data_IF_802089958920
#
_entry.id   IF_802089958920
#
_cell.length_a   1.000
_cell.length_b   1.000
_cell.length_c   1.000
_cell.angle_alpha   90.00
_cell.angle_beta   90.00
_cell.angle_gamma   90.00
#
_symmetry.space_group_name_H-M   'P 1'
#
loop_
_entity.id
_entity.type
_entity.pdbx_description
1 polymer ?
#
# COMPACT_ATOMS: atom_id res chain seq x y z
N UNK A 1 9.82 -35.82 1.62
CA UNK A 1 10.58 -34.58 1.52
C UNK A 1 10.02 -33.80 2.51
N UNK A 2 10.92 -33.11 3.66
CA UNK A 2 10.28 -32.22 4.78
C UNK A 2 9.98 -30.94 3.77
N UNK A 3 9.40 -30.38 3.91
CA UNK A 3 9.36 -28.90 3.49
C UNK A 3 9.95 -27.51 4.41
N UNK A 4 10.62 -26.88 3.74
CA UNK A 4 11.48 -25.95 4.16
C UNK A 4 10.75 -25.07 4.99
N UNK A 5 11.33 -25.56 6.62
CA UNK A 5 10.11 -24.43 7.44
C UNK A 5 10.19 -22.75 6.94
N UNK A 6 11.46 -22.07 6.33
CA UNK A 6 11.38 -20.82 6.05
C UNK A 6 10.65 -20.42 5.09
N UNK A 7 10.15 -21.50 3.92
CA UNK A 7 9.52 -21.37 2.87
C UNK A 7 7.88 -21.14 2.85
N UNK A 8 7.55 -21.68 4.01
CA UNK A 8 6.12 -21.63 4.69
C UNK A 8 6.26 -20.31 5.49
N UNK A 9 6.90 -19.84 6.71
CA UNK A 9 6.90 -18.42 7.11
C UNK A 9 7.47 -17.46 6.29
N UNK A 10 7.37 -17.83 4.96
CA UNK A 10 8.19 -16.14 4.30
C UNK A 10 6.80 -16.49 2.97
N UNK A 11 6.13 -17.58 2.87
CA UNK A 11 4.77 -17.57 2.12
C UNK A 11 4.08 -16.91 2.90
N UNK A 12 3.94 -17.48 4.23
CA UNK A 12 2.38 -16.80 4.80
C UNK A 12 2.57 -15.52 4.71
N UNK A 13 3.67 -15.09 5.80
CA UNK A 13 3.92 -13.52 6.08
C UNK A 13 3.94 -12.62 4.71
N UNK A 14 4.32 -13.42 2.98
CA UNK A 14 4.36 -12.57 2.05
C UNK A 14 2.84 -12.29 1.28
N UNK A 15 1.93 -13.30 1.86
CA UNK A 15 0.38 -13.05 1.52
C UNK A 15 -0.38 -12.55 2.29
N UNK A 16 -0.20 -12.41 4.43
CA UNK A 16 -0.67 -11.37 4.79
C UNK A 16 0.00 -9.57 4.26
N UNK A 17 1.19 -9.80 3.83
CA UNK A 17 1.64 -8.24 3.64
C UNK A 17 1.11 -7.93 1.70
N UNK A 18 0.63 -8.93 0.97
CA UNK A 18 0.01 -9.03 -0.26
C UNK A 18 -1.53 -8.26 0.27
N UNK A 19 -2.41 -9.36 0.89
CA UNK A 19 -3.66 -8.72 1.25
C UNK A 19 -3.67 -7.44 2.08
N UNK A 20 -2.59 -6.72 2.81
CA UNK A 20 -2.64 -5.29 3.40
C UNK A 20 -2.28 -4.55 2.17
N UNK A 21 -1.95 -5.23 1.05
CA UNK A 21 -1.42 -4.38 -0.29
C UNK A 21 -2.28 -4.41 -0.89
N UNK A 22 -3.21 -5.14 -0.94
CA UNK A 22 -4.84 -5.16 -1.60
C UNK A 22 -5.23 -3.74 -0.80
N UNK A 23 -5.71 -4.32 0.04
CA UNK A 23 -6.54 -3.15 0.98
C UNK A 23 -6.00 -1.82 1.01
N UNK A 24 -5.12 -1.89 1.13
CA UNK A 24 -4.25 -0.36 0.64
C UNK A 24 -4.34 -0.12 -1.13
N UNK A 25 -4.40 -0.87 -2.06
CA UNK A 25 -4.26 -0.09 -3.34
C UNK A 25 -6.10 0.06 -3.10
N UNK A 26 -7.25 -0.38 -2.60
CA UNK A 26 -8.26 -0.14 -2.67
C UNK A 26 -8.33 1.58 -1.95
N UNK A 27 -7.79 1.42 -0.84
CA UNK A 27 -8.14 2.61 -0.28
C UNK A 27 -7.48 3.52 -1.23
N UNK A 28 -6.15 3.44 -1.98
CA UNK A 28 -6.12 4.39 -2.39
C UNK A 28 -6.48 4.95 -4.02
N UNK A 29 -7.57 4.12 -4.25
CA UNK A 29 -8.00 4.25 -5.41
C UNK A 29 -9.35 4.64 -5.08
N UNK A 30 -9.77 4.60 -3.76
CA UNK A 30 -11.14 5.36 -3.26
C UNK A 30 -10.83 6.62 -2.69
N UNK A 31 -9.44 6.81 -2.79
CA UNK A 31 -9.14 8.30 -2.25
C UNK A 31 -9.52 9.37 -2.87
N UNK A 32 -9.59 9.68 -3.98
CA UNK A 32 -10.74 10.85 -4.72
C UNK A 32 -11.70 11.03 -3.96
N UNK A 33 -12.77 9.97 -4.22
CA UNK A 33 -14.43 9.50 -3.60
C UNK A 33 -14.40 10.12 -1.98
N UNK A 34 -13.64 9.89 -1.13
CA UNK A 34 -13.13 10.32 0.24
C UNK A 34 -13.00 11.63 0.20
N UNK A 35 -12.01 12.03 -0.40
CA UNK A 35 -11.90 13.60 -0.11
C UNK A 35 -12.93 14.29 -0.94
N UNK A 36 -13.97 13.72 -1.98
CA UNK A 36 -15.29 14.35 -2.24
C UNK A 36 -15.90 14.68 -0.60
N UNK A 37 -16.34 13.09 -0.35
CA UNK A 37 -16.99 13.40 0.57
C UNK A 37 -16.46 13.55 2.65
N UNK A 38 -15.44 14.09 2.39
CA UNK A 38 -14.90 14.92 3.50
C UNK A 38 -15.02 16.35 3.17
N UNK A 39 -14.78 16.74 2.03
CA UNK A 39 -15.26 18.44 1.67
C UNK A 39 -16.31 18.41 1.70
N UNK A 40 -17.72 17.56 1.63
CA UNK A 40 -18.78 17.77 1.76
C UNK A 40 -19.15 17.88 3.19
N UNK A 41 -18.68 17.07 3.94
CA UNK A 41 -18.88 16.86 5.40
C UNK A 41 -18.48 18.53 5.89
N UNK A 42 -17.49 18.98 5.62
CA UNK A 42 -16.60 20.20 5.98
C UNK A 42 -17.31 21.12 5.25
N UNK A 43 -18.28 21.34 4.57
CA UNK A 43 -18.92 22.20 4.55
C UNK A 43 -19.94 22.52 4.92
N UNK A 44 -20.63 21.03 5.06
CA UNK A 44 -21.86 21.08 5.82
C UNK A 44 -22.20 21.40 7.47
N UNK A 45 -20.86 21.15 7.98
CA UNK A 45 -20.09 21.51 9.31
C UNK A 45 -20.09 23.06 9.25
N UNK A 46 -19.23 23.59 8.59
CA UNK A 46 -19.33 24.77 8.58
C UNK A 46 -21.03 25.95 8.41
N UNK A 47 -21.67 25.58 7.34
CA UNK A 47 -23.08 25.87 7.29
C UNK A 47 -23.89 25.69 8.82
N UNK A 48 -23.72 24.86 9.46
CA UNK A 48 -24.00 24.68 10.52
C UNK A 48 -23.97 25.29 11.64
N UNK A 49 -22.44 25.66 11.65
CA UNK A 49 -21.84 25.97 12.69
C UNK A 49 -21.79 27.69 12.65
N UNK A 50 -22.48 28.06 11.14
CA UNK A 50 -22.74 29.57 11.18
C UNK A 50 -23.91 29.92 11.14
N UNK A 51 -25.08 28.89 11.00
CA UNK A 51 -26.21 29.19 11.25
C UNK A 51 -26.74 28.41 12.61
N UNK A 52 -25.57 27.91 13.23
CA UNK A 52 -25.92 28.12 15.06
C UNK A 52 -25.25 29.13 15.54
N UNK A 53 -24.39 29.99 15.24
CA UNK A 53 -23.97 31.21 15.83
C UNK A 53 -24.62 32.67 15.33
N UNK A 54 -25.59 32.16 14.36
CA UNK A 54 -26.54 33.19 14.29
C UNK A 54 -27.72 33.15 15.46
N UNK A 55 -27.93 31.88 15.03
CA UNK A 55 -29.01 31.55 16.04
C UNK A 55 -28.84 31.45 17.52
N UNK A 56 -27.62 31.45 18.37
CA UNK A 56 -27.23 31.62 19.73
C UNK A 56 -26.89 33.15 19.80
N UNK A 57 -26.52 34.17 18.67
CA UNK A 57 -26.02 35.57 18.85
C UNK A 57 -24.70 35.00 19.65
N UNK A 58 -23.78 33.90 19.97
CA UNK A 58 -22.46 33.98 20.05
C UNK A 58 -21.83 34.18 18.84
N UNK A 59 -20.14 34.64 19.52
CA UNK A 59 -19.31 34.44 18.61
C UNK A 59 -18.97 33.43 17.71
N UNK A 60 -18.62 33.89 16.59
CA UNK A 60 -18.51 32.66 15.44
C UNK A 60 -17.05 31.60 16.34
N UNK A 61 -16.77 30.77 16.50
CA UNK A 61 -15.89 29.31 17.09
C UNK A 61 -15.09 29.91 16.02
N UNK A 62 -13.58 29.66 16.18
CA UNK A 62 -12.19 30.13 15.59
C UNK A 62 -11.83 29.46 14.16
N UNK A 63 -12.43 29.92 13.29
CA UNK A 63 -12.57 29.19 11.78
C UNK A 63 -10.93 28.46 11.35
N UNK A 64 -10.20 29.40 12.41
CA UNK A 64 -8.43 28.95 11.62
C UNK A 64 -7.84 27.53 11.65
N UNK A 65 -8.57 26.87 12.69
CA UNK A 65 -8.44 25.18 12.32
C UNK A 65 -8.88 24.94 11.18
N UNK A 66 -9.83 25.11 11.09
CA UNK A 66 -10.88 24.78 9.84
C UNK A 66 -9.76 25.03 8.12
N UNK A 67 -9.25 26.65 8.49
CA UNK A 67 -8.52 26.96 7.08
C UNK A 67 -7.03 26.18 7.11
N UNK A 68 -6.53 26.20 8.20
CA UNK A 68 -5.28 25.68 8.25
C UNK A 68 -5.53 24.28 8.13
N UNK A 69 -6.49 23.16 8.33
CA UNK A 69 -7.15 21.67 7.51
C UNK A 69 -7.34 21.84 6.26
N UNK A 70 -7.91 22.80 5.60
CA UNK A 70 -8.25 22.90 4.43
C UNK A 70 -7.37 23.35 3.87
N UNK A 71 -5.77 23.63 4.04
CA UNK A 71 -4.93 24.20 3.29
C UNK A 71 -3.98 22.91 3.26
N UNK A 72 -4.10 22.04 4.44
CA UNK A 72 -3.43 20.61 4.65
C UNK A 72 -4.02 19.66 3.16
N UNK A 73 -4.69 19.84 2.95
CA UNK A 73 -5.81 19.06 1.65
C UNK A 73 -6.36 20.11 0.38
N UNK A 74 -4.98 20.80 0.03
CA UNK A 74 -5.38 21.32 -1.07
C UNK A 74 -4.23 20.28 -1.69
N UNK A 75 -4.67 19.42 -2.23
CA UNK A 75 -3.83 18.71 -3.67
C UNK A 75 -3.60 19.48 -4.82
N UNK A 76 -2.48 18.59 -5.83
CA UNK A 76 -2.81 18.92 -7.26
C UNK A 76 -3.81 18.16 -8.04
N UNK A 77 -4.42 18.59 -8.76
CA UNK A 77 -5.34 18.23 -9.76
C UNK A 77 -4.71 16.78 -10.39
N UNK A 78 -3.64 16.53 -10.51
CA UNK A 78 -3.11 15.16 -11.55
C UNK A 78 -3.18 14.29 -10.25
N UNK A 79 -3.20 14.81 -8.73
CA UNK A 79 -2.74 13.89 -7.79
C UNK A 79 -3.84 12.54 -7.52
N UNK A 80 -5.19 13.21 -7.90
CA UNK A 80 -6.25 12.06 -7.66
C UNK A 80 -6.20 11.26 -8.57
N UNK A 81 -5.89 11.43 -10.13
CA UNK A 81 -6.04 10.76 -11.25
C UNK A 81 -4.72 9.72 -10.47
N UNK A 82 -3.84 9.96 -10.63
CA UNK A 82 -2.46 9.20 -10.22
C UNK A 82 -2.77 8.14 -9.16
N UNK A 83 -3.60 8.75 -7.97
CA UNK A 83 -4.16 7.69 -7.29
C UNK A 83 -5.00 6.80 -7.18
N UNK A 84 -6.27 6.82 -8.32
CA UNK A 84 -6.61 5.75 -8.89
C UNK A 84 -5.61 4.86 -9.84
N UNK A 85 -4.88 5.31 -10.62
CA UNK A 85 -3.85 4.80 -11.82
C UNK A 85 -3.30 3.76 -10.62
N UNK A 86 -2.54 4.37 -9.90
CA UNK A 86 -1.70 3.29 -8.69
C UNK A 86 -2.11 2.94 -7.90
N UNK A 87 -3.55 3.01 -7.54
CA UNK A 87 -4.29 1.81 -6.65
C UNK A 87 -4.79 0.48 -7.38
N UNK A 88 -4.90 1.14 -8.59
CA UNK A 88 -5.32 -0.05 -9.62
C UNK A 88 -3.82 -1.03 -9.80
N UNK A 89 -2.64 -0.25 -10.15
CA UNK A 89 -1.49 -0.65 -10.20
C UNK A 89 -0.84 -1.40 -9.22
N UNK A 90 -1.21 -0.74 -7.82
CA UNK A 90 -0.83 -1.64 -6.15
C UNK A 90 -1.88 -2.96 -6.56
N UNK A 91 -3.08 -3.15 -6.43
CA UNK A 91 -3.89 -3.85 -6.65
C UNK A 91 -3.11 -5.36 -7.51
N UNK A 92 -3.05 -4.92 -9.05
CA UNK A 92 -2.09 -6.19 -9.90
C UNK A 92 -0.68 -6.38 -9.10
N UNK A 93 0.16 -5.67 -8.51
CA UNK A 93 0.85 -6.01 -7.93
C UNK A 93 1.01 -6.89 -7.11
N UNK A 94 0.45 -6.10 -5.72
CA UNK A 94 -0.46 -7.08 -4.55
C UNK A 94 -0.90 -8.68 -4.72
N UNK A 95 -1.54 -8.80 -6.09
CA UNK A 95 -2.36 -9.75 -6.95
C UNK A 95 -1.06 -10.37 -6.64
N UNK A 96 0.14 -10.44 -7.44
CA UNK A 96 0.68 -10.82 -8.25
C UNK A 96 1.71 -11.50 -6.82
N UNK A 97 2.12 -10.58 -5.90
CA UNK A 97 2.78 -11.06 -4.95
C UNK A 97 2.27 -11.76 -4.08
N UNK A 98 0.93 -11.91 -3.35
CA UNK A 98 -0.25 -13.14 -2.91
C UNK A 98 0.25 -14.50 -3.95
N UNK A 99 0.27 -14.43 -5.05
CA UNK A 99 0.28 -15.37 -6.02
C UNK A 99 1.92 -16.18 -5.98
N UNK A 100 2.61 -15.02 -5.98
CA UNK A 100 4.23 -15.85 -5.65
C UNK A 100 4.46 -16.27 -4.60
N UNK A 101 3.84 -16.03 -3.07
CA UNK A 101 4.40 -16.37 -2.39
C UNK A 101 3.37 -17.65 -2.02
N UNK A 102 2.13 -18.08 -2.37
CA UNK A 102 1.18 -19.19 -2.19
C UNK A 102 2.52 -20.24 -3.41
N UNK A 103 3.06 -19.65 -4.40
CA UNK A 103 3.92 -20.89 -5.26
C UNK A 103 4.97 -21.25 -4.83
N UNK A 104 5.34 -20.11 -3.90
CA UNK A 104 6.36 -20.13 -3.05
C UNK A 104 6.19 -21.65 -1.70
N UNK A 105 4.88 -21.37 -1.03
CA UNK A 105 4.18 -22.24 -0.22
C UNK A 105 4.42 -23.71 -0.55
N UNK A 106 4.07 -23.94 -1.90
CA UNK A 106 3.95 -25.24 -2.82
C UNK A 106 5.50 -25.81 -3.35
N UNK A 107 6.22 -25.25 -2.96
CA UNK A 107 7.95 -25.70 -3.31
C UNK A 107 8.02 -25.35 -4.44
N UNK A 108 7.46 -25.12 -5.83
CA UNK A 108 7.51 -24.85 -6.92
C UNK A 108 8.90 -24.36 -7.61
N UNK A 109 9.63 -25.41 -8.48
CA UNK A 109 11.13 -24.88 -8.78
C UNK A 109 10.61 -23.29 -9.77
N UNK A 110 10.08 -22.68 -9.69
CA UNK A 110 9.85 -21.44 -10.66
C UNK A 110 9.35 -20.38 -9.36
N UNK A 111 9.45 -20.72 -8.00
CA UNK A 111 8.57 -19.87 -7.25
C UNK A 111 9.70 -18.97 -6.82
N UNK A 112 10.64 -19.45 -6.47
CA UNK A 112 11.69 -18.68 -6.10
C UNK A 112 12.29 -17.35 -7.34
N UNK A 113 12.35 -17.44 -8.10
CA UNK A 113 12.43 -16.99 -9.39
C UNK A 113 11.13 -15.70 -9.31
N UNK A 114 10.08 -16.09 -9.55
CA UNK A 114 9.05 -15.46 -8.93
C UNK A 114 8.71 -14.65 -7.85
N UNK A 115 8.75 -15.10 -6.56
CA UNK A 115 9.00 -14.42 -5.63
C UNK A 115 10.40 -13.08 -5.50
N UNK A 116 10.98 -13.75 -6.14
CA UNK A 116 12.03 -12.06 -6.16
C UNK A 116 11.76 -11.22 -7.32
N UNK A 117 11.30 -11.38 -8.32
CA UNK A 117 9.98 -10.79 -9.10
C UNK A 117 9.80 -10.01 -8.73
N UNK A 118 8.46 -10.34 -7.88
CA UNK A 118 7.27 -9.93 -7.05
C UNK A 118 7.45 -8.96 -6.12
N UNK A 119 8.06 -9.58 -5.18
CA UNK A 119 9.40 -8.65 -4.44
C UNK A 119 9.91 -7.43 -5.00
N UNK A 120 10.41 -7.15 -5.91
CA UNK A 120 11.48 -6.15 -6.67
C UNK A 120 10.32 -5.52 -6.97
N UNK A 121 9.44 -5.96 -7.76
CA UNK A 121 8.73 -4.56 -8.31
C UNK A 121 7.93 -4.26 -7.30
N UNK A 122 7.45 -5.14 -6.10
CA UNK A 122 6.63 -4.68 -5.01
C UNK A 122 7.62 -3.24 -4.08
N UNK A 123 9.05 -3.37 -4.17
CA UNK A 123 9.54 -2.62 -3.83
C UNK A 123 9.90 -1.22 -4.72
N UNK A 124 10.18 -1.28 -5.67
CA UNK A 124 10.55 -0.67 -7.10
C UNK A 124 8.72 0.37 -7.17
N UNK A 125 7.72 -0.68 -6.66
CA UNK A 125 6.60 0.33 -7.12
C UNK A 125 6.25 1.45 -5.76
N UNK A 126 6.66 0.93 -4.61
CA UNK A 126 7.02 1.46 -3.17
C UNK A 126 7.55 3.06 -3.30
N UNK A 127 9.03 2.54 -3.58
CA UNK A 127 9.67 3.91 -3.90
C UNK A 127 8.99 4.80 -5.10
N UNK A 128 8.34 4.42 -5.72
CA UNK A 128 7.72 5.20 -6.72
C UNK A 128 6.52 5.61 -6.38
N UNK A 129 5.98 5.14 -5.49
CA UNK A 129 4.91 5.77 -4.15
C UNK A 129 5.14 6.93 -3.64
N UNK A 130 6.79 6.58 -2.98
CA UNK A 130 7.16 7.70 -2.05
C UNK A 130 7.61 8.60 -2.64
N UNK A 131 8.43 8.63 -4.36
CA UNK A 131 8.69 9.80 -5.16
C UNK A 131 7.19 11.09 -5.24
N UNK A 132 6.14 10.30 -5.27
CA UNK A 132 5.35 11.03 -5.96
C UNK A 132 4.44 12.13 -4.46
N UNK A 133 4.71 11.36 -3.48
CA UNK A 133 3.93 11.35 -2.45
C UNK A 133 4.75 13.07 -1.55
N UNK A 134 5.88 12.78 -1.70
CA UNK A 134 7.25 14.09 -1.61
C UNK A 134 6.76 15.32 -2.63
N UNK A 135 6.20 14.75 -3.84
CA UNK A 135 6.18 15.50 -5.00
C UNK A 135 4.92 16.34 -4.46
N UNK A 136 3.93 15.42 -3.88
CA UNK A 136 2.58 16.26 -3.58
C UNK A 136 2.86 17.38 -2.35
N UNK A 137 3.56 17.42 -1.72
CA UNK A 137 3.82 18.16 -0.70
C UNK A 137 3.09 18.50 0.57
N UNK A 138 2.44 16.94 0.14
CA UNK A 138 0.97 17.33 1.28
C UNK A 138 1.32 15.95 2.64
N UNK A 139 0.34 16.09 3.59
CA UNK A 139 0.54 15.22 4.67
C UNK A 139 -0.13 13.95 4.68
N UNK A 140 -0.63 14.20 4.27
CA UNK A 140 -1.16 12.03 3.10
C UNK A 140 -0.24 11.68 2.29
N UNK A 141 0.24 12.57 1.46
CA UNK A 141 1.76 11.44 1.10
C UNK A 141 2.54 11.46 2.19
N UNK A 142 2.50 12.06 3.30
CA UNK A 142 3.61 11.67 4.24
C UNK A 142 2.82 10.53 4.95
N UNK A 143 2.24 10.18 5.12
CA UNK A 143 1.41 9.09 5.85
C UNK A 143 1.42 8.08 4.63
N UNK A 144 1.04 8.22 3.71
CA UNK A 144 1.79 7.17 2.67
C UNK A 144 2.98 6.70 2.57
N UNK A 145 4.13 7.69 2.90
CA UNK A 145 5.35 7.36 2.87
C UNK A 145 5.61 6.68 3.90
N UNK A 146 5.24 7.07 5.40
CA UNK A 146 5.67 5.40 6.26
C UNK A 146 4.70 4.50 6.46
N UNK A 147 4.01 4.36 5.89
CA UNK A 147 3.48 3.15 5.73
C UNK A 147 3.59 2.07 4.60
N UNK A 148 4.19 2.57 3.38
CA UNK A 148 5.26 2.55 2.31
C UNK A 148 6.72 1.58 3.04
N UNK A 149 7.50 2.97 3.74
CA UNK A 149 8.50 2.17 4.52
C UNK A 149 8.39 1.07 5.40
N UNK A 150 7.20 0.61 6.17
CA UNK A 150 6.92 -0.88 7.16
C UNK A 150 7.28 -1.57 6.34
N UNK A 151 6.28 -1.70 4.66
CA UNK A 151 6.03 -2.96 4.05
C UNK A 151 7.69 -2.41 3.22
N UNK A 152 8.02 -1.84 3.41
CA UNK A 152 9.73 -1.85 2.29
C UNK A 152 10.87 -2.80 2.63
N UNK A 153 10.63 -2.11 4.74
CA UNK A 153 11.88 -2.97 5.18
C UNK A 153 11.55 -4.21 5.20
N UNK A 154 10.26 -4.83 5.57
CA UNK A 154 9.56 -6.43 5.70
C UNK A 154 9.71 -6.79 4.16
N UNK A 155 9.98 -6.54 3.35
CA UNK A 155 9.71 -6.88 2.06
C UNK A 155 11.62 -7.08 1.67
N UNK A 156 12.07 -6.36 2.24
CA UNK A 156 13.91 -6.37 2.38
C UNK A 156 14.25 -7.44 2.88
N UNK A 157 13.46 -8.10 4.25
CA UNK A 157 14.32 -8.81 5.13
C UNK A 157 13.66 -9.80 4.68
N UNK A 158 12.61 -10.23 3.99
CA UNK A 158 12.06 -11.60 3.68
C UNK A 158 13.12 -12.16 2.19
N UNK A 159 13.34 -10.86 1.47
CA UNK A 159 14.47 -10.93 0.10
C UNK A 159 15.69 -11.90 0.68
N UNK A 160 16.46 -11.06 1.59
CA UNK A 160 17.51 -11.69 2.72
C UNK A 160 17.30 -12.82 3.14
N UNK A 161 15.97 -13.48 3.81
CA UNK A 161 15.80 -14.43 4.03
C UNK A 161 15.89 -15.60 2.85
N UNK A 162 15.05 -14.87 1.80
CA UNK A 162 15.03 -16.57 0.59
C UNK A 162 16.32 -16.37 0.02
N UNK A 163 16.98 -15.36 -0.02
CA UNK A 163 19.08 -15.57 -0.69
C UNK A 163 19.41 -16.09 0.45
N UNK A 164 19.18 -16.15 1.71
CA UNK A 164 20.56 -16.97 2.15
C UNK A 164 19.65 -18.38 2.57
N UNK A 165 18.61 -18.66 2.51
CA UNK A 165 18.47 -19.96 2.92
C UNK A 165 18.74 -21.15 1.76
N UNK A 166 18.57 -22.34 2.28
CA UNK A 166 18.68 -22.93 1.59
C UNK A 166 18.09 -23.60 0.54
N UNK A 167 18.00 -23.94 -0.57
CA UNK A 167 17.22 -24.63 -1.98
C UNK A 167 17.19 -25.37 -2.91
N UNK A 168 18.11 -26.56 -1.64
CA UNK A 168 17.95 -28.11 -2.43
C UNK A 168 16.64 -29.01 -2.41
N UNK A 169 15.57 -28.13 -1.50
CA UNK A 169 14.70 -28.90 -1.70
C UNK A 169 13.63 -28.51 -3.19
N UNK A 170 13.99 -27.08 -4.13
CA UNK A 170 13.21 -26.61 -4.93
C UNK A 170 14.46 -27.34 -6.37
N UNK A 171 15.71 -27.21 -6.04
CA UNK A 171 16.12 -28.17 -7.15
C UNK A 171 15.80 -29.70 -7.42
N UNK A 172 15.43 -30.60 -6.32
CA UNK A 172 15.03 -31.77 -6.45
C UNK A 172 14.04 -32.06 -6.90
N UNK A 173 13.06 -31.11 -6.93
CA UNK A 173 11.68 -31.30 -7.63
C UNK A 173 11.78 -30.91 -9.29
N UNK A 174 12.77 -30.14 -9.59
CA UNK A 174 13.12 -29.78 -10.49
C UNK A 174 13.62 -30.78 -11.80
N UNK A 175 14.55 -31.64 -10.74
CA UNK A 175 15.04 -32.86 -11.67
C UNK A 175 13.75 -34.00 -11.80
N UNK A 176 12.76 -34.87 -11.05
CA UNK A 176 12.07 -35.61 -11.07
C UNK A 176 10.84 -34.59 -12.23
N UNK A 177 10.66 -33.48 -12.48
CA UNK A 177 9.30 -32.54 -13.95
C UNK A 177 10.39 -32.79 -14.86
N UNK A 178 11.49 -32.93 -15.32
CA UNK A 178 12.11 -33.29 -16.20
C UNK A 178 12.67 -34.68 -17.03
N UNK A 179 11.95 -35.57 -15.96
CA UNK A 179 12.62 -37.06 -16.08
C UNK A 179 10.52 -37.52 -16.99
#
# INVERSE_FOLDING_TARGET
>A
MERPTWATVVGIVGIILGCFGIIGAGQLAMMPKMMELQKEMFSAMEKTMAQEAARSGGPMPPVAPFKAFQKMWDFPEWFGTWCVVAGFLALFVSGFYVFASIRLIQVKPSAIKLFYTAAGIAIGFTLLRGVVAMAAESFMGLGMLMGGMFGLVINVVLLIVVATADKEAFSSQQAQQDS
#
